data_IF_258427191915
#
_entry.id   IF_258427191915
#
_cell.length_a   1.000
_cell.length_b   1.000
_cell.length_c   1.000
_cell.angle_alpha   90.00
_cell.angle_beta   90.00
_cell.angle_gamma   90.00
#
_symmetry.space_group_name_H-M   'P 1'
#
loop_
_entity.id
_entity.type
_entity.pdbx_description
1 polymer ?
#
# COMPACT_ATOMS: atom_id res chain seq x y z
N UNK A 1 -28.96 26.97 48.55
CA UNK A 1 -28.14 26.20 49.66
C UNK A 1 -26.61 25.86 48.36
N UNK A 2 -25.59 26.98 48.72
CA UNK A 2 -24.51 26.75 48.06
C UNK A 2 -23.79 25.40 47.68
N UNK A 3 -24.20 24.48 46.56
CA UNK A 3 -22.88 23.67 46.81
C UNK A 3 -21.87 23.37 46.44
N UNK A 4 -20.86 23.22 47.74
CA UNK A 4 -19.88 23.45 47.49
C UNK A 4 -18.76 22.31 46.31
N UNK A 5 -18.32 22.69 45.46
CA UNK A 5 -17.83 22.04 44.19
C UNK A 5 -16.62 22.14 44.44
N UNK A 6 -16.03 20.63 45.21
CA UNK A 6 -14.79 19.99 45.56
C UNK A 6 -13.95 19.80 44.41
N UNK A 7 -12.99 20.93 44.12
CA UNK A 7 -11.89 20.55 42.50
C UNK A 7 -11.32 19.73 42.84
N UNK A 8 -10.95 18.58 41.91
CA UNK A 8 -10.20 17.83 42.17
C UNK A 8 -8.75 17.84 41.59
N UNK A 9 -7.99 18.36 41.84
CA UNK A 9 -6.55 19.12 41.12
C UNK A 9 -5.59 17.82 41.52
N UNK A 10 -5.61 16.92 40.19
CA UNK A 10 -4.27 16.27 39.55
C UNK A 10 -3.07 17.06 39.48
N UNK A 11 -2.63 16.98 40.61
CA UNK A 11 -1.36 17.78 40.62
C UNK A 11 0.06 16.90 40.15
N UNK A 12 1.01 17.36 39.27
CA UNK A 12 1.57 16.72 38.21
C UNK A 12 2.52 17.41 38.87
N UNK A 13 3.35 17.11 40.30
CA UNK A 13 4.30 17.50 40.81
C UNK A 13 5.69 17.09 40.79
N UNK A 14 6.53 17.67 39.80
CA UNK A 14 7.89 17.06 39.89
C UNK A 14 8.41 16.84 41.22
N UNK A 15 8.77 15.27 41.31
CA UNK A 15 9.50 14.82 42.51
C UNK A 15 8.52 13.76 43.55
N UNK A 16 8.16 12.95 43.23
CA UNK A 16 8.07 11.68 43.92
C UNK A 16 6.31 11.53 43.99
N UNK A 17 6.29 10.48 43.49
CA UNK A 17 4.17 10.52 42.96
C UNK A 17 3.79 9.79 43.94
N UNK A 18 2.61 9.83 44.26
CA UNK A 18 1.58 9.02 45.16
C UNK A 18 0.10 9.93 44.96
N UNK A 19 -0.69 8.56 44.76
CA UNK A 19 -2.28 8.92 45.05
C UNK A 19 -3.21 9.10 45.93
N UNK A 20 -3.22 10.45 46.78
CA UNK A 20 -3.50 10.00 48.28
C UNK A 20 -5.04 10.28 47.90
N UNK A 21 -5.58 9.10 48.61
CA UNK A 21 -7.10 8.73 48.63
C UNK A 21 -8.31 9.59 49.72
N UNK A 22 -9.25 10.62 48.69
CA UNK A 22 -9.63 11.64 49.66
C UNK A 22 -11.22 10.74 49.42
N UNK A 23 -11.98 9.63 50.25
CA UNK A 23 -13.16 9.34 49.84
C UNK A 23 -14.19 10.05 49.00
N UNK A 24 -14.94 8.82 48.28
CA UNK A 24 -15.58 7.55 47.95
C UNK A 24 -15.83 6.98 46.84
N UNK A 25 -14.98 6.93 45.66
CA UNK A 25 -15.30 6.81 44.52
C UNK A 25 -13.67 5.48 43.98
N UNK A 26 -13.83 4.84 44.46
CA UNK A 26 -13.16 3.34 43.61
C UNK A 26 -12.70 3.22 42.25
N UNK A 27 -14.15 3.51 41.57
CA UNK A 27 -14.05 3.69 40.22
C UNK A 27 -13.37 4.60 39.45
N UNK A 28 -13.31 6.10 39.73
CA UNK A 28 -12.20 7.33 40.12
C UNK A 28 -11.31 7.29 40.03
N UNK A 29 -10.74 5.97 41.33
CA UNK A 29 -9.42 6.21 41.54
C UNK A 29 -8.57 4.98 40.79
N UNK A 30 -9.40 3.91 40.90
CA UNK A 30 -8.66 2.66 39.55
C UNK A 30 -8.76 3.12 38.45
N UNK A 31 -9.63 3.93 37.81
CA UNK A 31 -9.94 4.82 36.56
C UNK A 31 -7.99 6.13 36.51
N UNK A 32 -7.95 6.62 37.48
CA UNK A 32 -6.82 7.78 37.42
C UNK A 32 -5.59 6.82 37.71
N UNK A 33 -5.57 5.58 38.66
CA UNK A 33 -4.36 4.75 38.73
C UNK A 33 -3.95 3.92 37.77
N UNK A 34 -4.80 3.29 37.06
CA UNK A 34 -4.36 2.49 36.14
C UNK A 34 -4.09 3.03 34.65
N UNK A 35 -3.85 4.46 34.48
CA UNK A 35 -4.03 5.44 33.30
C UNK A 35 -4.74 5.06 32.24
N UNK A 36 -6.03 4.09 31.72
CA UNK A 36 -6.70 3.82 31.39
C UNK A 36 -6.42 2.25 30.43
N UNK A 37 -5.35 1.89 31.02
CA UNK A 37 -4.56 0.67 30.62
C UNK A 37 -4.75 -0.58 31.23
N UNK A 38 -5.28 -1.66 30.43
CA UNK A 38 -5.61 -3.34 30.70
C UNK A 38 -4.34 -3.83 31.53
N UNK A 39 -4.67 -4.26 32.93
CA UNK A 39 -3.35 -4.42 33.89
C UNK A 39 -3.79 -6.16 34.22
N UNK A 40 -4.83 -6.93 33.38
CA UNK A 40 -5.53 -8.24 33.59
C UNK A 40 -4.20 -9.10 34.02
N UNK A 41 -3.41 -9.09 33.21
CA UNK A 41 -2.47 -10.27 33.23
C UNK A 41 -1.12 -9.99 34.41
N UNK A 42 -1.72 -8.60 35.43
CA UNK A 42 -0.76 -8.66 36.50
C UNK A 42 -1.61 -8.96 37.49
N UNK A 43 -3.11 -8.37 37.16
CA UNK A 43 -4.25 -8.87 38.29
C UNK A 43 -4.06 -9.94 38.65
N UNK A 44 -4.02 -11.59 37.55
CA UNK A 44 -4.72 -12.97 37.58
C UNK A 44 -3.07 -12.97 38.31
N UNK A 45 -1.82 -12.32 38.29
CA UNK A 45 -0.55 -13.03 38.63
C UNK A 45 -0.55 -12.38 40.29
N UNK A 46 -1.08 -11.51 40.40
CA UNK A 46 -1.62 -10.96 41.93
C UNK A 46 -2.47 -11.50 42.50
N UNK A 47 -3.04 -12.32 42.06
CA UNK A 47 -4.49 -12.83 42.45
C UNK A 47 -5.55 -12.13 42.75
N UNK A 48 -5.41 -11.15 42.91
CA UNK A 48 -7.00 -10.38 42.14
C UNK A 48 -8.36 -11.22 41.98
N UNK A 49 -9.21 -11.06 43.06
CA UNK A 49 -10.01 -12.07 42.88
C UNK A 49 -10.92 -11.87 41.77
N UNK A 50 -11.39 -12.98 40.90
CA UNK A 50 -12.10 -12.64 39.23
C UNK A 50 -13.69 -11.73 39.75
N UNK A 51 -14.16 -11.61 40.35
CA UNK A 51 -15.02 -10.50 40.62
C UNK A 51 -14.64 -8.54 40.64
N UNK A 52 -13.24 -9.00 41.13
CA UNK A 52 -12.21 -7.58 40.91
C UNK A 52 -11.90 -7.43 39.95
N UNK A 53 -11.44 -8.04 38.60
CA UNK A 53 -10.85 -7.74 37.84
C UNK A 53 -11.27 -6.48 36.85
N UNK A 54 -12.44 -6.07 36.81
CA UNK A 54 -13.03 -5.23 36.24
C UNK A 54 -12.14 -4.17 36.96
N UNK A 55 -12.06 -4.10 38.19
CA UNK A 55 -10.56 -2.91 38.05
C UNK A 55 -9.80 -2.70 37.74
N UNK A 56 -8.97 -4.09 36.61
CA UNK A 56 -7.81 -4.12 36.16
C UNK A 56 -8.15 -3.48 34.59
N UNK A 57 -9.13 -3.49 33.91
CA UNK A 57 -9.85 -3.29 32.51
C UNK A 57 -10.72 -3.02 32.42
N UNK A 58 -11.27 -2.13 31.55
CA UNK A 58 -12.65 -1.33 31.41
C UNK A 58 -13.80 -2.00 31.06
N UNK A 59 -14.93 -2.04 31.69
CA UNK A 59 -15.47 -0.73 32.51
C UNK A 59 -14.61 -1.03 33.48
N UNK A 60 -14.20 0.19 34.11
CA UNK A 60 -13.33 0.21 35.28
C UNK A 60 -14.26 0.35 36.66
N UNK A 61 -15.33 -0.41 36.79
CA UNK A 61 -16.74 -0.74 37.54
C UNK A 61 -16.06 -1.95 38.69
N UNK A 62 -15.51 -1.07 40.32
CA UNK A 62 -15.19 -2.18 41.29
C UNK A 62 -16.44 -2.18 42.16
N UNK A 63 -16.75 -3.22 42.74
CA UNK A 63 -17.72 -2.96 43.38
C UNK A 63 -16.97 -2.49 44.96
N UNK A 64 -17.57 -2.44 46.49
CA UNK A 64 -17.17 -1.62 47.33
C UNK A 64 -16.24 -3.23 48.23
N UNK A 65 -16.81 -4.23 47.76
CA UNK A 65 -16.18 -5.29 48.19
C UNK A 65 -14.53 -5.74 48.18
N UNK A 66 -14.03 -4.92 47.15
CA UNK A 66 -12.79 -4.90 46.11
C UNK A 66 -11.61 -4.45 46.96
N UNK A 67 -12.18 -3.01 48.15
CA UNK A 67 -11.55 -2.66 48.99
C UNK A 67 -10.14 -3.53 49.38
N UNK A 68 -10.47 -4.95 49.93
CA UNK A 68 -9.62 -5.92 50.41
C UNK A 68 -8.55 -6.13 49.63
N UNK A 69 -8.47 -5.70 47.86
CA UNK A 69 -7.82 -6.04 46.93
C UNK A 69 -6.78 -4.72 46.33
N UNK A 70 -7.11 -3.37 47.21
CA UNK A 70 -6.23 -2.09 46.80
C UNK A 70 -4.91 -2.45 46.79
N UNK A 71 -4.63 -3.02 47.64
CA UNK A 71 -2.78 -3.49 47.91
C UNK A 71 -2.35 -3.98 46.47
N UNK A 72 -2.88 -4.94 45.83
CA UNK A 72 -2.74 -5.79 44.74
C UNK A 72 -3.47 -5.09 43.31
N UNK A 73 -4.06 -4.51 43.42
CA UNK A 73 -4.32 -3.33 42.25
C UNK A 73 -3.11 -1.96 42.18
N UNK A 74 -3.00 -1.62 43.35
CA UNK A 74 -1.78 -0.67 43.17
C UNK A 74 -0.37 -1.43 43.41
N UNK A 75 -0.03 -2.89 43.71
CA UNK A 75 1.07 -3.04 43.04
C UNK A 75 1.43 -3.11 41.29
N UNK A 76 -0.15 -3.78 40.59
CA UNK A 76 -0.47 -3.51 39.32
C UNK A 76 -0.28 -1.97 38.86
N UNK A 77 -0.51 -1.31 39.50
CA UNK A 77 -0.93 -0.22 39.15
C UNK A 77 0.31 1.06 39.58
N UNK A 78 0.94 1.20 40.62
CA UNK A 78 2.34 1.95 41.24
C UNK A 78 3.82 1.34 40.85
N UNK A 79 3.45 0.03 39.91
CA UNK A 79 4.79 -0.26 39.57
C UNK A 79 5.05 0.71 38.50
N UNK A 80 6.37 0.87 38.04
CA UNK A 80 6.58 2.03 37.10
C UNK A 80 5.95 0.95 35.63
N UNK A 81 6.32 1.05 34.46
CA UNK A 81 6.37 0.20 33.80
C UNK A 81 7.50 -0.82 33.60
N UNK A 82 7.61 -1.47 34.53
CA UNK A 82 8.66 -2.73 35.12
C UNK A 82 8.47 -3.65 33.85
N UNK A 83 8.65 -3.71 33.37
CA UNK A 83 8.64 -4.60 32.31
C UNK A 83 7.83 -4.96 31.14
N UNK A 84 7.02 -3.97 30.60
CA UNK A 84 6.57 -3.40 29.25
C UNK A 84 7.44 -2.49 28.52
N UNK A 85 7.46 -3.29 27.59
CA UNK A 85 8.32 -2.26 26.66
C UNK A 85 7.86 -0.90 26.54
N UNK A 86 9.10 0.01 25.50
CA UNK A 86 8.96 1.00 25.25
C UNK A 86 8.76 1.10 23.63
N UNK A 87 7.57 1.98 23.45
CA UNK A 87 8.14 2.26 21.88
C UNK A 87 9.03 2.65 21.28
N UNK A 88 9.05 1.69 19.93
CA UNK A 88 10.50 1.79 19.04
C UNK A 88 10.87 3.22 18.41
N UNK A 89 11.88 3.63 18.41
CA UNK A 89 12.24 4.44 18.43
C UNK A 89 12.86 4.53 16.60
N UNK A 90 12.36 5.66 16.28
CA UNK A 90 13.25 6.14 14.55
C UNK A 90 12.86 5.09 13.74
N UNK A 91 11.81 4.83 13.72
CA UNK A 91 11.08 4.29 12.45
C UNK A 91 10.89 5.03 10.92
N UNK A 92 11.42 4.22 10.26
CA UNK A 92 11.76 4.79 8.79
C UNK A 92 11.48 4.18 7.74
N UNK A 93 11.43 4.36 6.36
CA UNK A 93 10.75 3.68 5.29
C UNK A 93 11.59 3.95 4.26
N UNK A 94 12.41 3.03 3.57
CA UNK A 94 13.46 3.30 2.67
C UNK A 94 13.17 2.01 1.33
N UNK A 95 14.35 2.27 0.59
CA UNK A 95 13.84 1.12 -0.74
C UNK A 95 12.53 1.04 -0.97
N UNK A 96 11.74 2.16 -1.63
CA UNK A 96 10.10 2.06 -1.66
C UNK A 96 10.37 1.88 -3.47
N UNK A 97 9.62 0.66 -3.57
CA UNK A 97 9.61 0.29 -5.31
C UNK A 97 8.30 0.76 -5.57
N UNK A 98 7.14 0.26 -6.23
CA UNK A 98 5.79 0.18 -6.88
C UNK A 98 5.21 -0.65 -6.50
N UNK A 99 5.28 -1.74 -5.62
CA UNK A 99 4.85 -2.77 -5.10
C UNK A 99 5.68 -3.11 -3.26
N UNK A 100 6.46 -2.32 -2.87
CA UNK A 100 7.29 -3.18 -1.85
C UNK A 100 8.02 -1.83 -1.06
N UNK A 101 8.17 -1.72 0.21
CA UNK A 101 8.50 -1.09 1.00
C UNK A 101 9.48 -0.94 2.08
N UNK A 102 11.28 -1.07 2.22
CA UNK A 102 11.45 -1.40 3.73
C UNK A 102 11.38 -0.90 4.65
N UNK A 103 10.92 -1.08 6.09
CA UNK A 103 10.49 -0.58 6.76
C UNK A 103 11.80 -1.05 8.30
N UNK A 104 12.23 0.21 8.86
CA UNK A 104 13.54 -0.17 9.57
C UNK A 104 13.33 0.44 11.15
N UNK A 105 13.60 0.22 12.05
CA UNK A 105 13.43 1.16 13.40
C UNK A 105 14.54 0.76 14.35
N UNK A 106 14.70 1.40 15.56
CA UNK A 106 15.56 0.63 16.62
C UNK A 106 14.35 0.61 17.89
N UNK A 107 15.24 -0.26 18.70
CA UNK A 107 14.67 -0.82 19.81
C UNK A 107 15.12 0.50 20.74
N UNK A 108 13.99 0.75 21.97
CA UNK A 108 14.03 1.95 22.88
C UNK A 108 14.05 1.09 24.25
N UNK A 109 14.00 -0.25 24.42
CA UNK A 109 14.14 -0.55 25.41
C UNK A 109 14.58 -2.35 25.51
N UNK A 110 15.35 -2.75 26.54
CA UNK A 110 15.95 -4.50 26.74
C UNK A 110 14.71 -5.58 26.78
N UNK A 111 15.28 -6.66 26.19
CA UNK A 111 14.77 -7.79 26.84
C UNK A 111 13.29 -7.76 25.57
N UNK A 112 13.37 -7.05 24.69
CA UNK A 112 12.37 -7.01 23.43
C UNK A 112 12.64 -8.69 22.82
N UNK A 113 11.42 -9.57 22.86
CA UNK A 113 11.77 -10.62 21.77
C UNK A 113 10.60 -10.89 20.35
N UNK A 114 10.26 -9.80 19.66
CA UNK A 114 9.61 -9.68 18.82
C UNK A 114 9.22 -8.05 18.55
N UNK A 115 8.21 -8.29 17.32
CA UNK A 115 7.67 -6.60 17.08
C UNK A 115 6.53 -6.89 16.20
N UNK A 116 5.25 -6.23 16.40
CA UNK A 116 4.15 -6.33 15.48
C UNK A 116 4.30 -5.30 14.54
N UNK A 117 4.21 -5.59 13.10
CA UNK A 117 4.05 -4.35 12.43
C UNK A 117 2.97 -3.98 11.70
N UNK A 118 2.42 -3.27 11.60
CA UNK A 118 0.71 -2.94 10.90
C UNK A 118 0.72 -2.04 10.23
N UNK A 119 0.35 -2.02 8.66
CA UNK A 119 0.44 -1.21 7.78
C UNK A 119 -0.82 -0.85 7.29
N UNK A 120 -1.67 0.35 7.27
CA UNK A 120 -2.42 0.79 6.86
C UNK A 120 -2.57 1.66 5.49
N UNK A 121 -3.97 1.19 5.05
CA UNK A 121 -4.82 2.18 3.86
C UNK A 121 -5.98 2.78 4.10
N UNK A 122 -6.15 3.49 3.86
CA UNK A 122 -7.17 4.26 4.37
C UNK A 122 -8.01 4.23 5.71
N UNK A 123 -7.08 4.24 6.52
CA UNK A 123 -7.24 3.99 8.01
C UNK A 123 -7.85 2.00 8.01
N UNK A 124 -7.30 1.54 7.24
CA UNK A 124 -7.82 -0.15 7.39
C UNK A 124 -6.57 -0.78 7.49
N UNK A 125 -6.36 -1.45 8.14
CA UNK A 125 -5.07 -2.81 8.20
C UNK A 125 -5.36 -3.54 6.77
N UNK A 126 -3.91 -3.64 6.29
CA UNK A 126 -3.85 -4.43 4.95
C UNK A 126 -2.69 -4.83 4.96
N UNK A 127 -1.80 -4.90 5.61
CA UNK A 127 -0.56 -5.86 5.94
C UNK A 127 -0.70 -5.75 7.73
N UNK A 128 -0.32 -7.27 8.20
CA UNK A 128 0.71 -7.07 9.58
C UNK A 128 1.22 -8.20 9.60
N UNK A 129 2.45 -8.00 10.37
CA UNK A 129 3.60 -9.00 10.49
C UNK A 129 3.94 -9.21 11.90
N UNK A 130 4.19 -10.44 12.34
CA UNK A 130 5.13 -10.78 13.96
C UNK A 130 5.82 -11.19 13.57
N UNK A 131 7.19 -10.54 13.99
CA UNK A 131 8.83 -10.79 13.58
C UNK A 131 9.52 -10.51 14.76
N UNK A 132 10.72 -10.94 14.82
CA UNK A 132 12.09 -10.63 15.64
C UNK A 132 13.21 -9.96 15.06
N UNK A 133 13.22 -9.20 13.87
CA UNK A 133 13.83 -8.45 13.37
C UNK A 133 13.87 -6.98 13.59
N UNK A 134 14.82 -5.68 13.79
CA UNK A 134 14.47 -4.31 13.68
C UNK A 134 14.19 -3.80 12.34
N UNK A 135 13.60 -5.00 11.54
CA UNK A 135 13.28 -4.17 9.87
C UNK A 135 12.38 -5.31 9.77
N UNK A 136 11.73 -4.88 8.54
CA UNK A 136 10.92 -5.46 7.42
C UNK A 136 10.30 -5.33 6.50
N UNK A 137 10.49 -5.90 5.41
CA UNK A 137 9.42 -5.69 3.78
C UNK A 137 8.42 -5.74 3.96
N UNK A 138 7.78 -4.79 3.65
CA UNK A 138 6.41 -5.21 2.93
C UNK A 138 6.44 -5.23 1.73
N UNK A 139 5.45 -6.09 1.63
CA UNK A 139 5.25 -6.55 -0.14
C UNK A 139 3.45 -6.26 -0.34
N UNK A 140 3.74 -6.98 -1.99
CA UNK A 140 2.54 -6.90 -2.38
C UNK A 140 1.65 -5.40 -2.15
N UNK A 141 2.12 -4.61 -2.56
CA UNK A 141 1.36 -2.83 -2.33
C UNK A 141 0.64 -2.72 -3.94
N UNK A 142 -0.22 -2.01 -3.69
CA UNK A 142 -0.70 -1.18 -4.48
C UNK A 142 0.19 0.19 -5.00
N UNK A 143 0.60 0.44 -6.47
CA UNK A 143 1.43 1.20 -7.20
C UNK A 143 0.72 2.36 -6.88
N UNK A 144 1.96 3.53 -6.42
CA UNK A 144 0.98 5.20 -6.71
C UNK A 144 0.02 5.25 -5.95
N UNK A 145 0.27 4.56 -4.50
CA UNK A 145 -0.82 4.26 -3.10
C UNK A 145 0.19 4.89 -1.98
N UNK A 146 -0.71 5.64 -1.43
CA UNK A 146 -0.35 5.94 -0.31
C UNK A 146 -0.54 5.24 1.08
N UNK A 147 0.46 4.94 1.80
CA UNK A 147 0.18 4.31 3.28
C UNK A 147 0.72 4.48 4.31
N UNK A 148 0.51 4.06 5.88
CA UNK A 148 1.05 4.80 7.32
C UNK A 148 1.33 3.05 7.44
N UNK A 149 2.84 3.32 8.33
CA UNK A 149 2.89 2.02 9.05
C UNK A 149 3.21 2.26 10.35
N UNK A 150 3.05 1.64 11.17
CA UNK A 150 3.27 1.80 12.56
C UNK A 150 4.00 0.36 13.19
N UNK A 151 4.69 0.27 14.37
CA UNK A 151 5.70 -0.84 14.86
C UNK A 151 5.12 -0.78 16.38
N UNK A 152 4.88 -2.22 16.97
CA UNK A 152 4.41 -2.38 18.24
C UNK A 152 5.85 -3.01 19.24
N UNK A 153 6.51 -3.07 19.83
CA UNK A 153 7.39 -3.83 20.32
C UNK A 153 7.15 -4.71 21.17
N UNK A 154 7.32 -6.07 21.54
CA UNK A 154 7.03 -7.04 22.61
C UNK A 154 7.93 -7.73 22.99
N UNK A 155 7.66 -7.72 24.64
CA UNK A 155 8.30 -9.16 25.31
C UNK A 155 7.96 -10.20 26.53
N UNK A 156 8.77 -10.71 27.17
CA UNK A 156 7.67 -11.96 27.51
C UNK A 156 6.81 -10.84 29.02
N UNK A 157 6.20 -9.72 28.71
CA UNK A 157 5.62 -9.69 29.70
C UNK A 157 4.17 -8.84 29.15
N UNK A 158 4.62 -8.36 27.68
CA UNK A 158 3.20 -7.70 26.91
C UNK A 158 3.77 -6.58 26.02
N UNK A 159 3.29 -5.97 25.43
CA UNK A 159 3.54 -5.32 23.78
C UNK A 159 3.49 -3.74 24.60
N UNK A 160 4.36 -2.78 24.19
CA UNK A 160 4.38 -1.20 23.99
C UNK A 160 3.28 -0.67 23.44
N UNK A 161 2.89 0.63 23.61
CA UNK A 161 2.27 1.49 22.59
C UNK A 161 2.80 1.39 21.40
N UNK A 162 1.49 1.88 20.38
CA UNK A 162 2.40 1.82 18.81
C UNK A 162 3.28 2.96 18.60
N UNK A 163 4.35 2.50 17.99
CA UNK A 163 5.44 3.82 17.24
C UNK A 163 4.50 5.11 16.76
N UNK A 164 5.31 6.22 16.59
CA UNK A 164 4.90 7.30 15.79
C UNK A 164 4.38 6.44 14.00
N UNK A 165 3.07 7.01 13.68
CA UNK A 165 3.39 6.45 12.42
C UNK A 165 4.01 7.12 11.36
N UNK A 166 4.42 6.56 11.00
CA UNK A 166 5.00 6.78 9.22
C UNK A 166 4.42 6.65 7.78
N UNK A 167 4.22 7.65 7.29
CA UNK A 167 3.50 8.12 5.99
C UNK A 167 4.61 7.24 4.61
N UNK A 168 3.98 6.76 3.77
CA UNK A 168 5.02 6.37 2.33
C UNK A 168 4.05 6.77 1.63
N UNK A 169 4.65 6.64 -0.16
CA UNK A 169 4.04 6.34 -1.30
C UNK A 169 4.79 5.41 -2.02
N UNK A 170 3.67 4.52 -2.35
CA UNK A 170 4.45 3.44 -3.27
C UNK A 170 4.64 4.23 -5.12
N UNK A 171 5.61 3.51 -5.85
CA UNK A 171 5.92 4.16 -6.71
C UNK A 171 5.44 3.74 -8.38
N UNK A 172 4.47 4.86 -8.71
CA UNK A 172 3.70 5.17 -10.04
C UNK A 172 4.58 2.61 -10.78
N UNK A 173 3.91 2.12 -11.51
CA UNK A 173 4.31 1.76 -12.40
C UNK A 173 5.13 1.78 -13.39
N UNK A 174 6.98 1.39 -13.47
CA UNK A 174 7.46 2.09 -14.54
C UNK A 174 7.31 1.02 -15.27
N UNK A 175 6.29 2.25 -16.31
CA UNK A 175 6.53 1.39 -17.61
C UNK A 175 7.77 1.34 -18.75
N UNK A 176 8.20 0.49 -18.53
CA UNK A 176 9.39 -0.09 -19.96
C UNK A 176 9.12 0.23 -20.63
N UNK A 177 9.92 0.60 -21.79
CA UNK A 177 9.90 0.44 -23.23
C UNK A 177 9.85 -1.66 -23.64
N UNK A 178 9.94 -2.21 -22.48
CA UNK A 178 10.23 -3.18 -22.80
C UNK A 178 9.25 -3.97 -22.79
N UNK A 179 7.74 -3.51 -22.02
CA UNK A 179 6.42 -4.02 -21.68
C UNK A 179 5.64 -4.00 -22.92
N UNK A 180 6.65 -3.25 -23.87
CA UNK A 180 5.49 -2.76 -25.22
C UNK A 180 5.97 -3.51 -26.26
N UNK A 181 4.73 -4.52 -26.96
CA UNK A 181 4.96 -4.63 -28.44
C UNK A 181 5.68 -4.73 -29.59
N UNK A 182 6.50 -5.81 -29.62
CA UNK A 182 7.67 -5.40 -30.75
C UNK A 182 7.06 -4.41 -31.99
N UNK A 183 7.70 -3.81 -32.81
CA UNK A 183 6.90 -2.88 -33.92
C UNK A 183 6.70 -4.49 -34.88
N UNK A 184 5.74 -4.27 -36.25
CA UNK A 184 5.02 -5.84 -36.52
C UNK A 184 6.45 -5.65 -37.71
N UNK A 185 6.76 -6.32 -38.37
CA UNK A 185 7.36 -6.91 -39.39
C UNK A 185 6.74 -7.50 -40.69
N UNK A 186 7.26 -7.62 -41.87
CA UNK A 186 6.82 -8.37 -42.77
C UNK A 186 5.50 -7.78 -43.58
N UNK A 187 5.30 -6.32 -43.54
CA UNK A 187 4.41 -5.76 -44.09
C UNK A 187 4.34 -5.77 -45.28
N UNK A 188 3.45 -6.06 -46.12
CA UNK A 188 3.51 -6.29 -47.63
C UNK A 188 2.36 -6.24 -48.42
N UNK A 189 2.34 -5.99 -49.62
CA UNK A 189 0.90 -5.97 -50.35
C UNK A 189 0.88 -7.25 -50.80
N UNK A 190 -0.55 -7.90 -50.32
CA UNK A 190 -1.00 -9.09 -50.95
C UNK A 190 -1.36 -9.02 -52.29
N UNK A 191 -2.66 -7.97 -52.63
CA UNK A 191 -3.01 -7.93 -54.24
C UNK A 191 -3.70 -6.61 -53.76
N UNK A 192 -3.67 -6.14 -55.38
CA UNK A 192 -3.70 -4.47 -55.52
C UNK A 192 -4.77 -4.52 -56.97
N UNK A 193 -6.12 -4.18 -56.33
CA UNK A 193 -7.03 -3.70 -57.47
C UNK A 193 -8.33 -3.41 -57.42
N UNK A 194 -8.24 -2.59 -58.55
CA UNK A 194 -8.92 -1.12 -58.44
C UNK A 194 -8.92 0.26 -57.77
N UNK A 195 -9.66 0.05 -56.72
CA UNK A 195 -9.37 1.33 -55.76
C UNK A 195 -9.28 0.26 -54.64
N UNK A 196 -8.59 -0.55 -54.37
CA UNK A 196 -8.45 -0.96 -53.54
C UNK A 196 -7.29 -2.13 -53.17
N UNK A 197 -6.82 -1.93 -51.87
CA UNK A 197 -5.50 -3.02 -51.86
C UNK A 197 -5.54 -3.10 -50.29
N UNK A 198 -5.07 -5.05 -50.74
CA UNK A 198 -4.84 -5.39 -49.36
C UNK A 198 -3.12 -5.58 -48.79
N UNK A 199 -3.26 -5.23 -47.48
CA UNK A 199 -1.98 -5.03 -46.81
C UNK A 199 -1.99 -6.43 -46.01
N UNK A 200 -0.82 -7.00 -45.41
CA UNK A 200 -0.44 -7.68 -44.41
C UNK A 200 0.97 -7.72 -43.86
N UNK A 201 1.37 -8.38 -42.96
CA UNK A 201 2.22 -8.19 -42.09
C UNK A 201 2.23 -9.14 -41.05
N UNK A 202 3.40 -9.79 -40.29
CA UNK A 202 3.73 -11.10 -39.72
C UNK A 202 3.12 -10.55 -38.57
N UNK A 203 2.27 -11.95 -37.37
CA UNK A 203 2.15 -11.50 -35.94
C UNK A 203 2.59 -11.01 -34.93
N UNK A 204 2.75 -9.90 -34.25
CA UNK A 204 3.52 -9.70 -33.13
C UNK A 204 3.02 -10.66 -32.30
N UNK A 205 3.84 -11.56 -31.37
CA UNK A 205 3.95 -12.21 -30.40
C UNK A 205 4.84 -12.05 -29.10
N UNK A 206 5.64 -11.12 -29.11
CA UNK A 206 6.56 -10.58 -28.53
C UNK A 206 6.83 -9.50 -28.47
N UNK A 207 7.01 -9.07 -26.74
CA UNK A 207 7.22 -7.87 -26.29
C UNK A 207 9.02 -7.33 -26.74
N UNK A 208 9.54 -5.90 -26.21
CA UNK A 208 10.66 -5.89 -26.33
C UNK A 208 11.71 -6.66 -25.56
N UNK A 209 11.11 -6.71 -24.45
CA UNK A 209 12.29 -7.98 -23.46
C UNK A 209 11.92 -8.83 -23.79
N UNK A 210 11.51 -9.26 -25.04
CA UNK A 210 11.50 -10.92 -25.27
C UNK A 210 10.38 -11.64 -25.16
N UNK A 211 9.34 -11.14 -23.65
CA UNK A 211 8.70 -11.67 -23.06
C UNK A 211 6.93 -12.18 -23.90
N UNK A 212 6.40 -13.03 -23.89
CA UNK A 212 5.21 -13.44 -24.71
C UNK A 212 4.12 -12.69 -24.69
N UNK A 213 3.19 -11.87 -26.08
CA UNK A 213 2.47 -11.07 -25.73
C UNK A 213 1.57 -12.20 -25.53
N UNK A 214 0.85 -11.92 -24.41
CA UNK A 214 -0.73 -12.46 -23.75
C UNK A 214 -1.96 -12.33 -24.06
N UNK A 215 -2.40 -10.75 -24.68
CA UNK A 215 -3.23 -10.25 -24.89
C UNK A 215 -3.54 -9.98 -26.35
N UNK A 216 -5.13 -9.44 -26.72
CA UNK A 216 -5.20 -9.00 -27.75
C UNK A 216 -4.91 -8.19 -28.18
N UNK A 217 -3.76 -8.32 -29.72
CA UNK A 217 -3.37 -7.25 -30.30
C UNK A 217 -4.12 -6.80 -31.20
N UNK A 218 -4.28 -5.46 -31.05
CA UNK A 218 -4.78 -4.70 -31.97
C UNK A 218 -3.80 -3.88 -32.80
N UNK A 219 -3.83 -3.98 -34.43
CA UNK A 219 -2.74 -3.06 -35.57
C UNK A 219 -3.92 -1.81 -35.75
N UNK A 220 -3.03 -0.49 -36.11
CA UNK A 220 -3.27 0.13 -36.48
C UNK A 220 -2.35 0.80 -38.00
N UNK A 221 -3.01 0.59 -39.31
CA UNK A 221 -2.80 1.09 -40.36
C UNK A 221 -2.69 2.59 -40.68
N UNK A 222 -1.59 3.17 -41.00
CA UNK A 222 -1.46 4.46 -41.11
C UNK A 222 -1.04 4.33 -43.01
N UNK A 223 -1.81 4.92 -43.23
CA UNK A 223 -1.44 5.56 -44.99
C UNK A 223 -1.75 6.55 -45.56
N UNK A 224 -1.03 7.45 -46.54
CA UNK A 224 -0.77 8.63 -46.91
C UNK A 224 -0.67 8.63 -48.51
N UNK A 225 -1.40 9.74 -49.12
CA UNK A 225 -0.64 9.80 -50.49
C UNK A 225 0.69 10.51 -50.76
N UNK A 226 1.55 9.96 -51.28
CA UNK A 226 3.24 10.08 -50.92
C UNK A 226 3.48 11.97 -51.62
N UNK A 227 2.84 12.34 -52.39
CA UNK A 227 3.04 13.26 -53.28
C UNK A 227 2.20 14.97 -53.22
N UNK A 228 1.66 14.67 -51.52
CA UNK A 228 1.25 15.65 -51.25
C UNK A 228 1.17 15.39 -50.04
N UNK A 229 2.24 16.81 -50.24
CA UNK A 229 2.61 17.56 -48.61
C UNK A 229 1.67 18.08 -47.79
N UNK A 230 1.77 17.41 -45.92
CA UNK A 230 0.87 18.30 -45.13
C UNK A 230 -0.75 17.64 -45.15
N UNK A 231 -0.58 16.47 -45.69
CA UNK A 231 -1.94 15.49 -45.61
C UNK A 231 -1.64 14.40 -44.00
N UNK A 232 -3.20 15.16 -43.49
CA UNK A 232 -2.93 13.74 -42.41
C UNK A 232 -3.33 12.42 -42.75
N UNK A 233 -2.14 11.79 -42.27
CA UNK A 233 -2.26 10.07 -42.11
C UNK A 233 -3.68 9.46 -41.86
N UNK A 234 -4.57 8.76 -42.97
CA UNK A 234 -5.89 8.29 -42.58
C UNK A 234 -5.38 6.53 -41.92
N UNK A 235 -6.00 6.28 -40.91
CA UNK A 235 -5.96 5.35 -40.27
C UNK A 235 -7.17 4.04 -40.22
N UNK A 236 -6.49 2.88 -40.55
CA UNK A 236 -7.92 2.13 -40.63
C UNK A 236 -7.08 0.85 -39.17
N UNK A 237 -7.94 0.22 -38.42
CA UNK A 237 -8.05 -0.41 -37.36
C UNK A 237 -8.19 -2.58 -37.41
N UNK A 238 -7.29 -3.64 -36.76
CA UNK A 238 -8.06 -4.28 -37.24
C UNK A 238 -7.33 -5.51 -36.04
N UNK A 239 -7.78 -6.48 -35.56
CA UNK A 239 -7.37 -7.56 -35.10
C UNK A 239 -6.83 -8.69 -35.97
N UNK A 240 -6.88 -8.69 -37.01
CA UNK A 240 -6.20 -9.40 -38.06
C UNK A 240 -4.46 -8.95 -38.33
N UNK A 241 -3.91 -9.62 -38.78
CA UNK A 241 -2.76 -9.67 -39.40
C UNK A 241 -3.00 -9.39 -40.90
N UNK A 242 -3.80 -8.52 -41.40
CA UNK A 242 -4.04 -7.77 -42.68
C UNK A 242 -5.12 -6.83 -42.62
N UNK A 243 -5.61 -5.93 -43.70
CA UNK A 243 -6.44 -4.59 -43.74
C UNK A 243 -6.36 -4.55 -45.41
N UNK A 244 -7.88 -4.16 -45.83
CA UNK A 244 -7.87 -3.34 -47.12
C UNK A 244 -8.09 -2.45 -47.04
N UNK A 245 -7.52 -1.34 -47.71
CA UNK A 245 -6.91 -0.13 -47.52
C UNK A 245 -8.35 -0.06 -49.25
N UNK A 246 -9.52 1.08 -48.68
CA UNK A 246 -11.02 1.41 -49.67
C UNK A 246 -10.15 2.65 -50.02
N UNK A 247 -11.14 2.98 -51.35
CA UNK A 247 -11.56 4.21 -51.79
C UNK A 247 -10.07 4.76 -52.05
N UNK A 248 -8.98 4.25 -52.57
CA UNK A 248 -8.12 4.80 -52.98
C UNK A 248 -7.89 5.34 -54.79
N UNK A 249 -7.30 6.76 -54.49
CA UNK A 249 -7.34 7.40 -55.88
C UNK A 249 -6.22 6.79 -56.67
N UNK A 250 -6.79 5.83 -57.84
CA UNK A 250 -6.09 5.23 -59.05
C UNK A 250 -4.78 6.01 -59.13
N UNK A 251 -3.78 5.30 -60.28
CA UNK A 251 -2.49 5.58 -59.89
C UNK A 251 -2.08 7.05 -59.64
N UNK A 252 -1.93 6.83 -57.95
CA UNK A 252 -1.44 7.71 -56.69
C UNK A 252 -0.05 6.19 -55.69
N UNK A 253 0.45 7.33 -55.48
CA UNK A 253 1.40 6.73 -54.63
C UNK A 253 1.15 6.97 -53.61
N UNK A 254 0.71 5.41 -52.14
CA UNK A 254 0.68 5.66 -51.26
C UNK A 254 2.19 4.95 -50.32
N UNK A 255 2.10 5.65 -49.30
CA UNK A 255 2.90 5.37 -48.14
C UNK A 255 2.48 5.12 -47.05
N UNK A 256 2.89 4.46 -46.19
CA UNK A 256 2.22 3.29 -45.26
C UNK A 256 3.26 2.94 -44.49
N UNK A 257 2.65 2.50 -43.42
CA UNK A 257 3.07 1.67 -42.19
C UNK A 257 1.93 1.62 -40.92
N UNK A 258 2.60 0.35 -40.17
CA UNK A 258 1.85 -0.51 -39.27
C UNK A 258 2.24 -0.19 -37.33
N UNK A 259 1.10 -0.29 -36.68
CA UNK A 259 1.94 -0.39 -35.15
C UNK A 259 0.94 -1.05 -34.69
N UNK A 260 0.83 -2.36 -33.92
CA UNK A 260 0.79 -2.95 -32.40
C UNK A 260 0.41 -2.35 -31.52
N UNK A 261 -0.56 -2.46 -30.92
CA UNK A 261 -1.35 -2.33 -29.42
C UNK A 261 -1.67 -3.08 -28.55
N UNK A 262 -0.92 -3.67 -27.47
CA UNK A 262 -1.90 -4.74 -26.18
C UNK A 262 -1.43 -3.71 -24.75
N UNK A 263 -2.93 -4.21 -24.52
CA UNK A 263 -2.82 -3.34 -23.11
C UNK A 263 -2.49 -1.67 -22.62
N UNK A 264 -2.98 -1.15 -23.94
CA UNK A 264 -3.16 0.32 -24.00
C UNK A 264 -1.25 0.68 -24.40
N UNK A 265 -0.56 0.04 -24.30
CA UNK A 265 0.84 0.15 -25.15
C UNK A 265 1.31 -0.32 -26.43
N UNK A 266 1.51 0.63 -27.13
CA UNK A 266 1.95 0.74 -28.32
C UNK A 266 3.31 0.47 -29.16
N UNK A 267 3.27 -0.10 -29.90
CA UNK A 267 4.47 -0.49 -30.38
C UNK A 267 5.33 0.92 -31.26
N UNK A 268 6.52 0.64 -31.57
CA UNK A 268 7.26 1.62 -32.84
C UNK A 268 6.72 1.03 -33.88
N UNK A 269 6.45 2.12 -34.81
CA UNK A 269 6.23 1.64 -36.42
C UNK A 269 7.14 0.49 -36.65
N UNK A 270 6.01 -0.11 -37.96
CA UNK A 270 6.85 -0.74 -39.03
C UNK A 270 8.14 0.27 -39.86
N UNK A 271 8.54 -1.04 -40.78
CA UNK A 271 9.18 -0.35 -41.34
C UNK A 271 8.29 0.42 -42.57
N UNK A 272 8.41 1.35 -43.54
CA UNK A 272 7.37 2.21 -44.19
C UNK A 272 7.30 1.53 -45.87
N UNK A 273 6.26 1.36 -46.21
CA UNK A 273 6.29 0.43 -47.37
C UNK A 273 5.77 1.65 -48.33
N UNK A 274 6.15 1.81 -49.88
CA UNK A 274 5.14 2.50 -50.63
C UNK A 274 4.22 2.00 -51.87
N UNK A 275 3.73 2.14 -52.25
CA UNK A 275 2.99 1.59 -53.20
C UNK A 275 1.87 2.46 -54.08
N UNK A 276 2.12 1.95 -55.26
CA UNK A 276 1.42 2.26 -56.47
C UNK A 276 -0.17 1.82 -56.75
N UNK A 277 -1.47 2.53 -56.47
CA UNK A 277 -2.45 1.89 -56.52
C UNK A 277 -3.09 1.81 -57.81
N UNK A 278 -3.37 0.88 -57.99
CA UNK A 278 -3.69 0.15 -59.40
C UNK A 278 -3.96 1.25 -60.54
N UNK A 279 -3.61 1.30 -62.12
CA UNK A 279 -3.68 2.10 -63.13
C UNK A 279 -5.18 1.83 -63.33
N UNK A 280 -5.81 3.14 -63.95
CA UNK A 280 -7.20 2.99 -64.62
C UNK A 280 -7.20 2.31 -65.57
#
# INVERSE_FOLDING_TARGET
MSRNQTRIHCFLVNKGQGCFIITEDLNKWVQCASEGRDHSRCCEKEQVPKECLTGCRHPFQVADSCFTSLNKLHSCFSAPHVGLPKAVRRLKVTEITSNSALLSWEDADYGIVGYKVEVFSNDAVVSTADITTESHRVENLTPASEYRAQVTAVNGRGNSPPSFNVTFTTLPVKITDGDRPKAPDGLRVVWNYGNRVNISWNPVTTRMDESPVGGVVQYTLYYVEAEKNGQQWTTLQTNNTWVVMNDLKRDALYTLHVTATENEKTSRSSSVVTLLAQPG
#
